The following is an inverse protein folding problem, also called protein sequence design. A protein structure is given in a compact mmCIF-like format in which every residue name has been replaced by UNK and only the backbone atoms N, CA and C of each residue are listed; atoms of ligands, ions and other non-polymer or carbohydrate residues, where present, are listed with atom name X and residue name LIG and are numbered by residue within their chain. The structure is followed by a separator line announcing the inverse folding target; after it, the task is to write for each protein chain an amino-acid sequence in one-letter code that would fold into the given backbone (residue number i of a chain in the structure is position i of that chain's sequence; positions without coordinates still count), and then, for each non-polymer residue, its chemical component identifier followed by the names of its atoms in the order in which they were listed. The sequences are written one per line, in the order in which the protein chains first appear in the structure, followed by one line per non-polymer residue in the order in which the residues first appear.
data_IF_631596863895
#
_entry.id   IF_631596863895
#
_cell.length_a   1.000
_cell.length_b   1.000
_cell.length_c   1.000
_cell.angle_alpha   90.00
_cell.angle_beta   90.00
_cell.angle_gamma   90.00
#
_symmetry.space_group_name_H-M   'P 1'
#
loop_
_entity.id
_entity.type
_entity.pdbx_description
1 polymer ?
#
# COMPACT_ATOMS: atom_id res chain seq x y z
N UNK A 1 32.81 -0.75 15.19
CA UNK A 1 31.41 -1.19 14.43
C UNK A 1 30.64 -1.96 14.89
N UNK A 2 29.71 -1.57 15.70
CA UNK A 2 28.70 -2.43 16.80
C UNK A 2 27.77 -3.66 15.84
N UNK A 3 27.61 -4.43 16.42
CA UNK A 3 26.38 -5.77 16.15
C UNK A 3 25.18 -5.04 15.58
N UNK A 4 24.88 -3.48 15.77
CA UNK A 4 23.40 -2.68 15.39
C UNK A 4 23.44 -2.97 14.18
N UNK A 5 24.43 -2.63 13.43
CA UNK A 5 24.16 -2.40 11.70
C UNK A 5 24.37 -3.57 11.57
N UNK A 6 24.54 -4.31 11.60
CA UNK A 6 24.41 -5.93 11.12
C UNK A 6 22.47 -6.63 11.12
N UNK A 7 21.99 -5.79 12.09
CA UNK A 7 20.74 -5.97 11.91
C UNK A 7 20.01 -4.85 11.16
N UNK A 8 20.50 -4.43 10.34
CA UNK A 8 20.59 -5.25 8.77
C UNK A 8 19.09 -5.36 8.81
N UNK A 9 18.05 -4.66 8.24
CA UNK A 9 18.03 -4.02 6.36
C UNK A 9 17.26 -5.23 5.89
N UNK A 10 17.54 -6.60 6.27
CA UNK A 10 17.02 -7.62 5.35
C UNK A 10 16.03 -8.33 6.13
N UNK A 11 14.80 -7.72 6.76
CA UNK A 11 13.66 -8.12 7.47
C UNK A 11 12.33 -7.74 7.05
N UNK A 12 11.95 -6.21 6.90
CA UNK A 12 10.69 -5.57 6.27
C UNK A 12 10.79 -4.61 5.55
N UNK A 13 11.71 -4.38 4.40
CA UNK A 13 11.23 -3.88 2.99
C UNK A 13 10.83 -5.20 2.24
N UNK A 14 9.26 -4.81 1.52
CA UNK A 14 9.74 -4.60 0.51
C UNK A 14 9.19 -5.96 -0.55
N UNK A 15 7.64 -5.02 -0.47
CA UNK A 15 6.95 -5.65 -1.59
C UNK A 15 6.88 -4.99 -2.24
N UNK A 16 7.21 -4.59 -3.51
CA UNK A 16 6.73 -3.61 -4.82
C UNK A 16 5.09 -3.38 -4.72
N UNK A 17 4.55 -1.99 -4.61
CA UNK A 17 3.52 -2.12 -5.24
C UNK A 17 3.32 -0.92 -6.07
N UNK A 18 1.94 -1.13 -6.31
CA UNK A 18 2.01 0.17 -7.75
C UNK A 18 1.65 1.16 -7.52
N UNK A 19 1.83 2.51 -7.26
CA UNK A 19 1.31 3.77 -7.16
C UNK A 19 1.63 4.82 -7.82
N UNK A 20 0.02 4.71 -8.34
CA UNK A 20 0.15 5.78 -9.64
C UNK A 20 0.61 5.15 -10.68
N UNK A 21 1.13 4.33 -11.20
CA UNK A 21 1.85 3.39 -12.18
C UNK A 21 3.38 3.42 -11.78
N UNK A 22 3.60 3.47 -10.42
CA UNK A 22 5.04 3.56 -10.57
C UNK A 22 5.36 2.71 -9.14
N UNK A 23 6.28 1.27 -9.52
CA UNK A 23 6.62 0.56 -8.61
C UNK A 23 7.51 1.33 -6.88
N UNK A 24 6.67 1.45 -6.36
CA UNK A 24 7.18 1.58 -4.73
C UNK A 24 7.39 0.70 -3.83
N UNK A 25 8.72 0.73 -3.43
CA UNK A 25 9.05 -0.39 -1.95
C UNK A 25 8.02 0.37 -0.89
N UNK A 26 6.93 -0.48 -0.45
CA UNK A 26 6.08 0.43 0.75
C UNK A 26 6.62 -1.00 1.58
N UNK A 27 6.06 -0.73 3.19
CA UNK A 27 5.58 -1.58 4.03
C UNK A 27 3.77 -1.85 4.14
N UNK A 28 3.33 -2.50 4.17
CA UNK A 28 2.10 -2.91 4.21
C UNK A 28 1.47 -3.67 5.52
N UNK A 29 0.77 -3.15 5.98
CA UNK A 29 0.41 -4.03 7.73
C UNK A 29 -1.40 -4.01 7.49
N UNK A 30 -2.26 -5.00 7.50
CA UNK A 30 -3.27 -5.22 8.02
C UNK A 30 -3.39 -5.52 9.72
N UNK A 31 -4.23 -4.71 10.58
CA UNK A 31 -4.63 -4.54 11.91
C UNK A 31 -5.76 -4.14 11.93
N UNK A 32 -6.84 -4.56 13.64
CA UNK A 32 -7.96 -3.89 13.82
C UNK A 32 -8.57 -3.49 12.51
N UNK A 33 -9.22 -4.48 11.57
CA UNK A 33 -10.16 -3.97 10.27
C UNK A 33 -9.40 -2.57 9.38
N UNK A 34 -8.09 -2.32 9.42
CA UNK A 34 -7.18 -1.24 9.25
C UNK A 34 -6.42 -1.82 7.79
N UNK A 35 -6.44 -1.76 6.94
CA UNK A 35 -5.44 -1.57 5.98
C UNK A 35 -4.54 -0.04 6.02
N UNK A 36 -2.95 -0.66 6.23
CA UNK A 36 -1.57 0.63 6.18
C UNK A 36 -1.03 0.55 5.31
N UNK A 37 -0.17 1.55 4.78
CA UNK A 37 0.85 1.54 3.66
C UNK A 37 1.49 2.72 4.24
N UNK A 38 3.12 1.83 4.57
CA UNK A 38 4.27 3.23 5.11
C UNK A 38 5.06 3.01 3.73
N UNK A 39 5.07 4.49 3.56
CA UNK A 39 5.96 5.07 1.89
C UNK A 39 7.45 5.71 3.18
N UNK A 40 8.24 5.96 1.97
CA UNK A 40 9.50 6.88 2.52
C UNK A 40 10.21 8.19 1.96
N UNK A 41 8.77 8.39 0.71
CA UNK A 41 9.11 9.79 0.04
C UNK A 41 8.09 10.70 0.29
N UNK A 42 7.32 10.16 0.41
CA UNK A 42 6.14 11.56 0.72
C UNK A 42 4.37 10.86 1.12
N UNK A 43 3.52 12.17 1.91
CA UNK A 43 2.01 11.93 1.76
C UNK A 43 1.76 11.53 0.54
N UNK A 44 0.91 10.34 0.23
CA UNK A 44 0.16 9.90 -0.67
C UNK A 44 -1.17 10.90 -1.08
N UNK A 45 -1.96 11.32 -1.96
CA UNK A 45 -3.31 12.31 -2.04
C UNK A 45 -3.84 11.18 -1.07
N UNK A 46 -5.37 11.62 -1.09
CA UNK A 46 -6.54 11.07 -0.76
C UNK A 46 -7.02 10.75 -2.22
N UNK A 47 -7.69 9.35 -2.36
CA UNK A 47 -8.35 8.71 -3.63
C UNK A 47 -6.77 8.04 -4.90
N UNK A 48 -5.74 8.21 -4.20
CA UNK A 48 -4.54 7.80 -4.64
C UNK A 48 -4.89 6.49 -4.87
N UNK A 49 -4.67 5.71 -5.87
CA UNK A 49 -4.55 4.31 -5.87
C UNK A 49 -3.35 3.32 -5.58
N UNK A 50 -3.31 2.08 -4.83
CA UNK A 50 -2.52 1.48 -4.59
C UNK A 50 -2.49 0.13 -5.01
N UNK A 51 -2.22 -0.68 -6.03
CA UNK A 51 -2.09 -1.90 -6.08
C UNK A 51 -0.89 -2.55 -5.44
N UNK A 52 -1.50 -3.87 -5.09
CA UNK A 52 -0.75 -4.60 -4.15
C UNK A 52 0.26 -5.68 -5.12
N UNK A 53 1.49 -6.42 -4.92
CA UNK A 53 1.75 -7.33 -5.60
C UNK A 53 0.87 -8.45 -5.96
N UNK A 54 -0.30 -8.83 -5.31
CA UNK A 54 -1.08 -9.86 -5.59
C UNK A 54 -2.01 -9.45 -6.44
N UNK A 55 -2.08 -7.93 -6.87
CA UNK A 55 -2.90 -7.34 -7.84
C UNK A 55 -4.33 -6.72 -7.45
N UNK A 56 -4.34 -6.86 -5.79
CA UNK A 56 -5.44 -6.10 -5.84
C UNK A 56 -5.42 -4.81 -4.90
N UNK A 57 -6.23 -3.81 -5.81
CA UNK A 57 -6.67 -2.54 -5.69
C UNK A 57 -7.32 -1.89 -4.31
N UNK A 58 -6.30 -0.89 -3.81
CA UNK A 58 -6.55 0.07 -2.52
C UNK A 58 -6.71 1.34 -3.40
N UNK A 59 -7.54 2.25 -2.72
CA UNK A 59 -8.06 3.95 -2.29
C UNK A 59 -7.22 4.18 -1.07
N UNK A 60 -6.11 5.38 -1.22
CA UNK A 60 -5.88 5.77 -0.17
C UNK A 60 -7.08 6.64 0.34
N UNK A 61 -7.72 6.95 1.97
CA UNK A 61 -8.31 7.70 2.44
C UNK A 61 -7.65 8.28 3.82
N UNK A 62 -6.66 8.38 3.89
CA UNK A 62 -5.76 9.19 4.09
C UNK A 62 -4.19 8.86 5.07
N UNK A 63 -3.85 10.59 5.12
CA UNK A 63 -2.26 10.06 4.91
C UNK A 63 -1.64 10.93 6.29
N UNK A 64 -0.64 10.43 6.64
CA UNK A 64 -0.15 11.38 7.64
C UNK A 64 1.57 11.19 8.02
N UNK A 65 2.46 12.63 7.82
CA UNK A 65 3.72 11.81 8.30
C UNK A 65 3.86 11.03 10.05
N UNK A 66 4.62 10.08 10.14
CA UNK A 66 4.93 9.22 11.39
C UNK A 66 6.17 10.01 11.63
N UNK A 67 6.84 9.79 10.63
CA UNK A 67 8.69 10.45 11.20
C UNK A 67 9.54 10.97 10.31
N UNK A 68 10.30 11.73 10.36
CA UNK A 68 11.43 12.45 9.43
C UNK A 68 10.98 11.80 7.15
N UNK A 69 11.44 10.56 7.84
CA UNK A 69 11.48 9.56 6.66
C UNK A 69 10.20 8.82 6.24
N UNK A 70 9.41 9.05 6.93
CA UNK A 70 7.97 7.81 6.91
C UNK A 70 6.88 8.43 6.50
N UNK A 71 5.87 7.89 6.04
CA UNK A 71 4.57 8.42 6.06
C UNK A 71 4.05 7.18 5.74
N UNK A 72 2.67 7.31 6.51
CA UNK A 72 1.37 6.34 6.76
C UNK A 72 0.75 6.59 5.45
N UNK A 73 -0.29 5.66 5.45
CA UNK A 73 -1.45 5.62 4.65
C UNK A 73 -2.19 4.81 5.51
N UNK A 74 -3.93 5.76 4.76
CA UNK A 74 -4.80 4.56 5.71
C UNK A 74 -5.24 4.35 4.12
N UNK A 75 -5.80 2.53 3.89
CA UNK A 75 -6.17 2.48 2.73
C UNK A 75 -7.51 1.52 2.67
N UNK A 76 -8.07 1.77 2.03
CA UNK A 76 -9.47 1.03 1.29
C UNK A 76 -9.40 -0.34 0.75
N UNK A 77 -9.97 -1.35 0.55
CA UNK A 77 -9.76 -2.16 -0.70
C UNK A 77 -10.83 -1.75 -2.11
N UNK A 78 -10.57 -1.13 -2.97
CA UNK A 78 -11.57 -0.69 -4.07
C UNK A 78 -11.92 -2.41 -4.30
N UNK A 79 -13.61 -3.18 -4.13
CA UNK A 79 -14.06 -3.93 -4.55
C UNK A 79 -14.61 -3.54 -5.92
N UNK A 80 -13.59 -4.32 -6.89
CA UNK A 80 -13.74 -4.44 -8.54
C UNK A 80 -14.38 -6.10 -8.46
N UNK A 81 -15.36 -5.80 -7.84
CA UNK A 81 -16.76 -6.74 -8.23
C UNK A 81 -16.90 -6.28 -9.45
N UNK A 82 -16.77 -6.80 -10.67
CA UNK A 82 -17.12 -6.71 -11.70
C UNK A 82 -18.19 -7.64 -11.49
N UNK A 83 -19.31 -7.42 -11.68
CA UNK A 83 -20.76 -8.34 -11.91
C UNK A 83 -20.47 -8.55 -13.14
N UNK A 84 -20.72 -9.89 -13.31
CA UNK A 84 -20.49 -10.18 -14.48
C UNK A 84 -21.81 -9.95 -15.53
N UNK A 85 -22.03 -9.05 -16.23
CA UNK A 85 -23.10 -8.75 -17.18
C UNK A 85 -23.89 -9.89 -17.77
N UNK A 86 -24.65 -10.66 -17.04
CA UNK A 86 -24.86 -11.71 -17.75
C UNK A 86 -25.92 -11.17 -18.60
N UNK A 87 -25.93 -10.82 -19.17
CA UNK A 87 -27.37 -10.36 -20.24
C UNK A 87 -27.31 -11.67 -21.37
N UNK A 88 -28.89 -12.31 -20.62
CA UNK A 88 -29.07 -13.50 -21.83
C UNK A 88 -29.28 -12.95 -23.29
N UNK A 89 -28.95 -13.16 -23.89
CA UNK A 89 -29.12 -13.47 -25.38
C UNK A 89 -30.22 -13.82 -25.74
N UNK A 90 -31.47 -13.42 -26.31
CA UNK A 90 -32.47 -13.66 -27.11
C UNK A 90 -32.36 -13.98 -28.37
#
# INVERSE_FOLDING_TARGET
MSDRLRRSIERRFGQAWTIDGVETLCRYRYKNDTHTLKTFTSTLAKDTVCVNPDGEMFEVIGSKRVNADTFEHVLKPINTTEMPDWTPSR
#
